data_IF_736046305263
#
_entry.id   IF_736046305263
#
_cell.length_a   1.000
_cell.length_b   1.000
_cell.length_c   1.000
_cell.angle_alpha   90.00
_cell.angle_beta   90.00
_cell.angle_gamma   90.00
#
_symmetry.space_group_name_H-M   'P 1'
#
loop_
_entity.id
_entity.type
_entity.pdbx_description
1 polymer ?
#
# COMPACT_ATOMS: atom_id res chain seq x y z
N UNK A 1 9.45 14.90 5.75
CA UNK A 1 10.78 16.09 6.35
C UNK A 1 11.74 15.85 5.59
N UNK A 2 12.09 15.07 4.35
CA UNK A 2 13.45 14.91 3.42
C UNK A 2 13.08 16.19 2.47
N UNK A 3 11.96 16.18 1.85
CA UNK A 3 11.17 17.43 1.19
C UNK A 3 11.72 18.73 1.40
N UNK A 4 11.29 18.66 2.60
CA UNK A 4 11.32 20.04 3.65
C UNK A 4 12.99 20.43 3.71
N UNK A 5 13.69 19.76 4.01
CA UNK A 5 15.31 19.57 4.13
C UNK A 5 16.15 20.14 3.06
N UNK A 6 15.60 19.40 1.68
CA UNK A 6 15.79 20.28 0.59
C UNK A 6 15.70 21.24 0.53
N UNK A 7 14.20 21.99 0.55
CA UNK A 7 14.07 23.15 0.43
C UNK A 7 14.42 24.58 1.47
N UNK A 8 14.96 23.93 2.76
CA UNK A 8 15.60 24.79 3.63
C UNK A 8 14.66 25.06 4.29
N UNK A 9 13.27 24.41 4.65
CA UNK A 9 12.10 25.01 5.77
C UNK A 9 12.04 24.74 6.99
N UNK A 10 13.15 23.59 7.07
CA UNK A 10 13.78 22.59 8.60
C UNK A 10 14.84 22.53 7.93
N UNK A 11 15.59 22.56 9.62
CA UNK A 11 16.85 22.10 9.90
C UNK A 11 17.51 20.74 9.23
N UNK A 12 18.98 20.66 8.33
CA UNK A 12 19.27 19.70 8.02
C UNK A 12 19.64 18.43 9.14
N UNK A 13 19.36 16.83 8.55
CA UNK A 13 19.21 15.83 9.45
C UNK A 13 17.97 15.83 10.07
N UNK A 14 17.07 16.54 10.04
CA UNK A 14 15.94 15.53 10.36
C UNK A 14 15.14 14.37 10.09
N UNK A 15 15.22 14.07 8.91
CA UNK A 15 14.64 12.94 8.33
C UNK A 15 16.07 11.53 9.07
N UNK A 16 17.42 11.58 8.61
CA UNK A 16 18.29 10.89 9.15
C UNK A 16 17.84 10.56 10.37
N UNK A 17 17.84 11.58 11.19
CA UNK A 17 17.50 11.33 12.91
C UNK A 17 16.15 10.29 13.18
N UNK A 18 15.23 10.78 12.85
CA UNK A 18 14.19 10.18 12.99
C UNK A 18 13.70 8.82 12.57
N UNK A 19 14.68 8.64 10.99
CA UNK A 19 14.44 7.62 10.46
C UNK A 19 15.70 6.37 11.55
N UNK A 20 16.28 6.58 11.48
CA UNK A 20 17.22 5.77 13.16
C UNK A 20 16.69 5.83 14.55
N UNK A 21 15.76 6.98 15.16
CA UNK A 21 15.79 6.94 16.23
C UNK A 21 14.33 6.22 16.49
N UNK A 22 13.11 6.40 15.21
CA UNK A 22 11.99 6.42 15.77
C UNK A 22 11.25 5.17 15.63
N UNK A 23 10.41 4.51 16.61
CA UNK A 23 10.03 3.10 17.23
C UNK A 23 8.72 3.31 17.17
N UNK A 24 8.04 2.52 16.65
CA UNK A 24 6.61 2.49 16.88
C UNK A 24 6.38 1.35 18.31
N UNK A 25 5.68 1.88 19.29
CA UNK A 25 5.07 1.56 20.39
C UNK A 25 3.98 1.65 20.63
N UNK A 26 2.75 0.44 19.79
CA UNK A 26 1.52 0.69 20.11
C UNK A 26 1.36 0.93 21.22
N UNK A 27 1.59 0.26 22.71
CA UNK A 27 0.58 0.55 23.91
C UNK A 27 1.30 1.54 24.70
N UNK A 28 2.53 2.83 23.82
CA UNK A 28 2.03 3.47 24.43
C UNK A 28 1.84 5.10 23.65
N UNK A 29 1.40 4.66 22.45
CA UNK A 29 0.32 5.27 21.70
C UNK A 29 -1.05 5.37 22.14
N UNK A 30 -1.53 4.16 22.19
CA UNK A 30 -2.81 4.13 23.44
C UNK A 30 -2.81 4.59 24.81
N UNK A 31 -1.88 4.71 25.29
CA UNK A 31 -1.96 5.38 26.38
C UNK A 31 -1.89 7.15 26.16
N UNK A 32 -1.31 7.18 24.98
CA UNK A 32 -1.25 9.12 24.68
C UNK A 32 -2.45 9.36 24.64
N UNK A 33 -2.80 8.37 23.48
CA UNK A 33 -4.28 8.58 22.96
C UNK A 33 -5.56 8.57 24.06
N UNK A 34 -5.26 7.57 24.61
CA UNK A 34 -6.54 8.00 25.81
C UNK A 34 -6.38 9.32 26.40
N UNK A 35 -5.48 10.30 26.83
CA UNK A 35 -5.42 11.49 27.20
C UNK A 35 -5.59 12.52 26.00
N UNK A 36 -5.17 12.19 24.71
CA UNK A 36 -5.26 13.45 24.35
C UNK A 36 -6.42 13.31 23.05
N UNK A 37 -6.98 12.68 23.25
CA UNK A 37 -8.53 11.81 22.22
C UNK A 37 -8.03 12.05 20.79
N UNK A 38 -6.69 12.21 20.08
CA UNK A 38 -6.17 12.35 19.00
C UNK A 38 -5.37 11.43 18.49
N UNK A 39 -5.81 10.30 17.30
CA UNK A 39 -4.80 9.03 17.16
C UNK A 39 -3.57 9.79 16.43
N UNK A 40 -3.33 10.97 15.09
CA UNK A 40 -2.06 11.59 14.67
C UNK A 40 -1.14 11.62 16.01
N UNK A 41 -2.11 13.10 16.47
CA UNK A 41 -1.40 13.24 17.68
C UNK A 41 -0.17 12.27 18.80
N UNK A 42 -1.11 11.12 19.11
CA UNK A 42 -0.54 10.32 19.72
C UNK A 42 -0.03 9.65 19.53
N UNK A 43 1.12 8.63 18.02
CA UNK A 43 1.62 8.63 16.88
C UNK A 43 2.81 9.13 17.18
N UNK A 44 2.62 10.92 16.60
CA UNK A 44 3.45 11.98 16.72
C UNK A 44 4.53 11.76 17.95
N UNK A 45 3.45 12.09 18.95
CA UNK A 45 4.01 12.23 20.36
C UNK A 45 5.06 10.70 20.85
N UNK A 46 4.19 9.72 20.49
CA UNK A 46 5.43 8.69 20.96
C UNK A 46 7.14 8.44 19.95
N UNK A 47 6.78 9.06 18.72
CA UNK A 47 8.04 8.85 17.91
C UNK A 47 8.33 9.70 18.61
N UNK A 48 8.45 10.91 18.63
CA UNK A 48 9.19 12.54 19.60
C UNK A 48 9.95 11.95 20.62
N UNK A 49 9.21 11.06 21.32
CA UNK A 49 9.55 10.43 22.61
C UNK A 49 10.82 9.90 22.50
N UNK A 50 11.05 9.08 21.60
CA UNK A 50 12.25 8.33 21.33
C UNK A 50 13.38 8.89 19.93
N UNK A 51 13.12 9.72 18.66
CA UNK A 51 13.80 10.40 18.25
C UNK A 51 14.10 11.55 18.63
N UNK A 52 13.44 12.39 19.92
CA UNK A 52 13.93 13.86 20.16
C UNK A 52 13.26 14.81 19.62
N UNK A 53 13.86 15.64 20.41
CA UNK A 53 13.27 17.73 19.64
C UNK A 53 13.17 17.46 18.12
N UNK A 54 14.23 16.89 17.23
CA UNK A 54 14.23 16.86 15.63
C UNK A 54 12.88 16.28 15.09
N UNK A 55 12.21 15.25 16.06
CA UNK A 55 10.83 14.76 15.15
C UNK A 55 9.51 15.84 15.60
N UNK A 56 9.46 17.16 16.01
CA UNK A 56 8.55 18.12 15.83
C UNK A 56 8.64 18.33 14.58
N UNK A 57 9.29 18.36 13.89
CA UNK A 57 9.17 19.07 12.10
C UNK A 57 8.36 17.74 11.04
N UNK A 58 7.70 16.46 12.02
CA UNK A 58 7.51 15.96 11.25
C UNK A 58 6.16 15.98 10.54
N UNK A 59 5.26 16.97 11.53
CA UNK A 59 3.95 17.04 10.71
C UNK A 59 3.98 18.33 10.65
N UNK A 60 4.56 19.45 10.38
CA UNK A 60 4.58 20.94 9.89
C UNK A 60 4.29 21.21 8.65
N UNK A 61 3.01 21.73 8.65
CA UNK A 61 2.55 22.24 8.05
C UNK A 61 1.16 21.34 7.13
N UNK A 62 1.12 20.51 7.76
CA UNK A 62 0.24 18.85 7.46
C UNK A 62 -1.17 18.90 8.26
N UNK A 63 -2.22 18.40 7.18
CA UNK A 63 -3.23 17.87 8.33
C UNK A 63 -2.99 16.23 8.47
N UNK A 64 -3.82 15.25 9.45
CA UNK A 64 -3.72 14.43 9.41
C UNK A 64 -3.66 13.21 8.42
N UNK A 65 -4.57 13.65 7.75
CA UNK A 65 -4.89 13.14 6.26
C UNK A 65 -3.93 12.99 5.59
N UNK A 66 -3.36 13.54 5.44
CA UNK A 66 -1.93 14.04 4.63
C UNK A 66 -0.98 12.88 4.56
N UNK A 67 -1.52 12.55 6.10
CA UNK A 67 -0.29 11.31 6.39
C UNK A 67 -0.71 9.83 6.78
N UNK A 68 -2.17 9.88 7.15
CA UNK A 68 -2.64 9.15 6.84
C UNK A 68 -3.13 8.01 5.61
N UNK A 69 -3.36 9.10 4.57
CA UNK A 69 -4.12 8.75 3.31
C UNK A 69 -2.97 8.43 2.40
N UNK A 70 -2.05 9.13 2.18
CA UNK A 70 -0.60 8.53 1.56
C UNK A 70 -0.04 7.36 2.24
N UNK A 71 0.41 7.05 3.36
CA UNK A 71 0.49 5.55 4.12
C UNK A 71 -0.01 4.94 3.81
N UNK A 72 -1.74 4.80 3.81
CA UNK A 72 -2.12 3.68 3.38
C UNK A 72 -1.99 3.61 1.73
N UNK A 73 -2.53 4.49 0.94
CA UNK A 73 -1.79 4.34 -0.61
C UNK A 73 -0.51 3.31 -0.56
N UNK A 74 1.07 3.91 -0.20
CA UNK A 74 2.14 3.28 0.10
C UNK A 74 1.46 1.78 0.59
N UNK A 75 1.26 1.91 1.11
CA UNK A 75 0.93 0.45 2.08
C UNK A 75 0.02 -0.82 0.93
N UNK A 76 -1.09 -0.26 0.15
CA UNK A 76 -1.57 -0.59 -0.88
C UNK A 76 -1.08 -1.08 -2.02
N UNK A 77 -0.27 -0.06 -2.48
CA UNK A 77 1.28 -0.63 -3.78
C UNK A 77 1.74 -1.28 -3.15
N UNK A 78 2.32 -1.33 -1.86
CA UNK A 78 3.34 -2.55 -1.85
C UNK A 78 2.78 -3.62 -1.44
N UNK A 79 1.14 -4.08 -1.00
CA UNK A 79 0.85 -5.05 -0.98
C UNK A 79 0.10 -5.69 -2.32
N UNK A 80 -0.03 -4.69 -3.38
CA UNK A 80 -0.55 -4.60 -4.69
C UNK A 80 0.28 -5.95 -5.45
N UNK A 81 1.41 -4.59 -5.42
CA UNK A 81 3.20 -5.79 -5.78
C UNK A 81 3.58 -6.92 -5.05
N UNK A 82 3.40 -7.38 -4.39
CA UNK A 82 3.07 -8.31 -3.75
C UNK A 82 2.58 -9.50 -4.48
N UNK A 83 0.63 -9.34 -4.13
CA UNK A 83 -0.06 -10.00 -5.14
C UNK A 83 0.05 -10.28 -6.08
N UNK A 84 0.64 -9.09 -7.66
CA UNK A 84 1.00 -9.20 -8.66
C UNK A 84 1.53 -10.65 -8.94
N UNK A 85 3.33 -10.59 -8.22
CA UNK A 85 4.28 -11.38 -8.01
C UNK A 85 3.56 -13.15 -7.81
N UNK A 86 2.37 -13.31 -6.87
CA UNK A 86 1.87 -14.47 -6.57
C UNK A 86 0.88 -14.77 -7.80
N UNK A 87 0.02 -13.77 -8.31
CA UNK A 87 -0.80 -14.01 -9.42
C UNK A 87 0.43 -14.44 -10.71
N UNK A 88 1.26 -13.98 -11.02
CA UNK A 88 2.52 -13.88 -12.35
C UNK A 88 2.70 -15.62 -11.94
N UNK A 89 3.20 -16.31 -10.44
CA UNK A 89 3.31 -17.89 -10.60
C UNK A 89 2.53 -18.58 -10.66
N UNK A 90 1.12 -18.04 -10.11
CA UNK A 90 0.21 -18.71 -10.58
C UNK A 90 -0.78 -19.22 -11.87
N UNK A 91 -0.23 -17.64 -13.05
CA UNK A 91 -0.55 -18.18 -14.08
C UNK A 91 0.84 -18.88 -15.31
N UNK A 92 1.77 -18.87 -14.51
CA UNK A 92 2.59 -20.10 -15.29
C UNK A 92 2.52 -21.67 -14.89
N UNK A 93 1.84 -21.34 -13.49
CA UNK A 93 1.70 -23.07 -12.77
C UNK A 93 0.34 -23.21 -13.99
N UNK A 94 -0.86 -22.44 -13.74
CA UNK A 94 -2.06 -22.90 -14.82
C UNK A 94 -1.82 -23.57 -16.40
N UNK A 95 -0.78 -22.28 -16.92
CA UNK A 95 -0.44 -22.49 -18.11
C UNK A 95 0.64 -23.94 -18.38
N UNK A 96 1.55 -24.17 -17.55
CA UNK A 96 2.46 -25.37 -17.48
C UNK A 96 1.07 -26.68 -17.19
N UNK A 97 0.31 -26.87 -16.73
CA UNK A 97 -0.54 -27.68 -16.23
C UNK A 97 -1.79 -27.92 -17.42
N UNK A 98 -2.53 -26.79 -17.82
CA UNK A 98 -3.31 -26.76 -18.86
C UNK A 98 -3.08 -27.58 -20.02
N UNK A 99 -1.57 -26.84 -20.45
CA UNK A 99 -0.56 -27.97 -21.54
C UNK A 99 -0.20 -29.17 -21.40
N UNK A 100 -0.12 -29.54 -20.02
CA UNK A 100 0.08 -30.95 -19.79
C UNK A 100 -1.16 -31.80 -19.69
N UNK A 101 -2.14 -31.43 -18.82
CA UNK A 101 -3.22 -32.22 -19.16
C UNK A 101 -4.27 -31.66 -20.08
N UNK A 102 -3.90 -31.30 -21.82
CA UNK A 102 -5.12 -30.41 -22.56
C UNK A 102 -5.95 -32.23 -22.85
N UNK A 103 -5.39 -33.20 -22.83
CA UNK A 103 -5.79 -34.38 -23.53
C UNK A 103 -6.40 -35.55 -22.36
N UNK A 104 -6.08 -35.08 -20.76
CA UNK A 104 -6.82 -35.67 -20.22
C UNK A 104 -8.44 -35.78 -19.87
N UNK A 105 -9.22 -36.24 -20.10
CA UNK A 105 -10.74 -36.46 -20.06
C UNK A 105 -10.79 -36.04 -18.39
N UNK A 106 -12.14 -35.56 -18.59
CA UNK A 106 -12.64 -35.35 -16.95
C UNK A 106 -14.45 -34.85 -17.19
N UNK A 107 -15.10 -34.91 -16.15
CA UNK A 107 -16.51 -34.85 -16.64
C UNK A 107 -16.92 -33.63 -16.19
N UNK A 108 -17.22 -32.45 -17.02
CA UNK A 108 -17.82 -31.73 -16.86
C UNK A 108 -19.07 -31.54 -16.34
N UNK A 109 -19.15 -30.40 -15.40
CA UNK A 109 -20.75 -30.36 -14.53
C UNK A 109 -21.39 -29.26 -14.15
N UNK A 110 -22.84 -29.36 -14.67
CA UNK A 110 -23.50 -28.08 -14.55
C UNK A 110 -24.85 -28.15 -13.14
N UNK A 111 -24.91 -27.17 -12.41
CA UNK A 111 -25.82 -27.75 -11.40
C UNK A 111 -25.49 -28.68 -10.23
N UNK A 112 -23.95 -28.85 -10.47
CA UNK A 112 -23.71 -30.21 -9.57
C UNK A 112 -23.81 -31.82 -9.78
N UNK A 113 -23.97 -31.52 -10.82
CA UNK A 113 -24.47 -32.85 -11.89
C UNK A 113 -23.55 -33.08 -12.89
N UNK A 114 -23.65 -34.43 -13.95
CA UNK A 114 -22.50 -35.11 -14.30
C UNK A 114 -23.35 -33.90 -15.84
N UNK A 115 -22.52 -33.08 -16.84
CA UNK A 115 -22.63 -32.67 -17.87
C UNK A 115 -21.58 -33.32 -19.63
N UNK A 116 -21.58 -32.67 -20.30
CA UNK A 116 -20.99 -33.15 -21.10
C UNK A 116 -19.07 -33.26 -20.62
N UNK A 117 -18.26 -34.44 -20.84
CA UNK A 117 -17.24 -34.61 -21.20
C UNK A 117 -16.21 -33.60 -21.45
N UNK A 118 -15.36 -32.97 -20.27
CA UNK A 118 -14.22 -32.01 -21.11
C UNK A 118 -13.22 -32.77 -21.03
N UNK A 119 -12.04 -31.46 -21.17
CA UNK A 119 -10.90 -31.80 -20.15
C UNK A 119 -10.49 -31.18 -19.13
N UNK A 120 -9.38 -31.78 -18.74
CA UNK A 120 -9.06 -31.42 -16.98
C UNK A 120 -7.54 -30.11 -17.70
N UNK A 121 -6.88 -30.43 -19.13
CA UNK A 121 -6.78 -28.85 -19.32
C UNK A 121 -7.51 -27.72 -19.44
N UNK A 122 -8.60 -28.04 -20.05
CA UNK A 122 -9.69 -27.08 -20.85
C UNK A 122 -10.06 -26.07 -19.56
N UNK A 123 -10.29 -27.42 -18.43
CA UNK A 123 -10.81 -26.33 -17.09
C UNK A 123 -9.64 -25.78 -16.27
N UNK A 124 -8.28 -25.88 -16.16
CA UNK A 124 -7.57 -25.35 -16.12
C UNK A 124 -6.98 -23.86 -16.61
N UNK A 125 -7.40 -24.02 -18.25
CA UNK A 125 -7.05 -22.83 -18.97
C UNK A 125 -8.55 -21.75 -19.04
N UNK A 126 -9.32 -22.05 -18.47
CA UNK A 126 -10.36 -21.20 -17.90
C UNK A 126 -10.29 -20.32 -16.60
N UNK A 127 -9.45 -20.92 -15.27
CA UNK A 127 -8.69 -20.10 -14.38
C UNK A 127 -7.70 -19.58 -14.86
N UNK A 128 -7.00 -19.73 -15.97
CA UNK A 128 -5.72 -18.95 -16.48
C UNK A 128 -6.45 -17.40 -17.22
N UNK A 129 -7.43 -17.77 -18.08
CA UNK A 129 -7.91 -16.66 -18.20
C UNK A 129 -8.32 -15.71 -17.35
N UNK A 130 -9.07 -15.94 -16.85
CA UNK A 130 -9.84 -15.53 -15.34
C UNK A 130 -8.54 -14.80 -14.50
N UNK A 131 -7.13 -15.34 -14.29
CA UNK A 131 -6.64 -14.48 -13.46
C UNK A 131 -5.74 -13.98 -14.09
N UNK A 132 -5.70 -13.93 -15.79
CA UNK A 132 -4.69 -13.11 -16.40
C UNK A 132 -5.74 -12.35 -16.79
N UNK A 133 -6.85 -12.04 -16.73
CA UNK A 133 -8.00 -10.31 -16.30
C UNK A 133 -7.68 -9.76 -14.85
N UNK A 134 -7.65 -10.65 -14.27
CA UNK A 134 -7.49 -10.22 -12.73
C UNK A 134 -6.10 -9.91 -12.54
N UNK A 135 -5.12 -10.10 -12.95
CA UNK A 135 -4.14 -9.63 -13.19
C UNK A 135 -3.90 -8.14 -14.05
N UNK A 136 -4.42 -7.72 -15.18
CA UNK A 136 -5.11 -6.33 -15.35
C UNK A 136 -5.68 -5.56 -14.74
N UNK A 137 -6.67 -5.99 -13.93
CA UNK A 137 -7.45 -5.07 -13.03
C UNK A 137 -6.43 -5.01 -11.91
N UNK A 138 -5.47 -5.53 -11.07
CA UNK A 138 -4.81 -5.28 -10.52
C UNK A 138 -3.59 -4.74 -10.34
N UNK A 139 -3.27 -4.47 -11.81
CA UNK A 139 -1.99 -3.37 -12.38
C UNK A 139 -3.23 -2.17 -12.24
N UNK A 140 -4.26 -1.96 -12.56
CA UNK A 140 -5.28 -0.69 -13.28
C UNK A 140 -5.44 0.11 -11.91
N UNK A 141 -5.66 -1.09 -10.58
CA UNK A 141 -5.98 -0.26 -9.34
C UNK A 141 -4.71 0.09 -8.41
N UNK A 142 -3.58 -0.34 -8.87
CA UNK A 142 -1.86 0.16 -8.09
C UNK A 142 -1.75 1.18 -8.83
N UNK A 143 -1.78 1.55 -9.57
CA UNK A 143 -1.85 2.70 -10.67
C UNK A 143 -2.95 3.45 -10.13
N UNK A 144 -4.17 3.57 -9.99
CA UNK A 144 -4.76 4.34 -9.90
C UNK A 144 -4.69 4.96 -8.08
N UNK A 145 -3.98 3.65 -7.45
CA UNK A 145 -4.07 4.09 -6.03
C UNK A 145 -2.95 4.61 -5.53
N UNK A 146 -1.77 4.54 -6.46
CA UNK A 146 -0.28 5.39 -6.55
C UNK A 146 -0.33 6.77 -6.71
N UNK A 147 -1.15 7.73 -5.78
CA UNK A 147 -1.15 8.45 -5.69
C UNK A 147 -1.09 9.04 -4.07
N UNK A 148 -0.60 10.67 -3.57
CA UNK A 148 -0.59 11.16 -2.36
C UNK A 148 -1.64 13.03 -2.33
N UNK A 149 -1.88 12.97 -0.89
CA UNK A 149 -2.12 14.53 -0.51
C UNK A 149 -1.38 14.76 0.43
N UNK A 150 -0.45 15.98 -0.09
CA UNK A 150 0.36 16.40 1.09
C UNK A 150 0.26 18.10 0.86
N UNK A 151 -1.54 18.24 0.99
CA UNK A 151 -1.41 20.41 1.11
C UNK A 151 -2.21 20.99 2.02
N UNK A 152 -2.25 20.11 2.86
CA UNK A 152 -3.18 20.56 4.04
C UNK A 152 -4.50 20.72 4.33
N UNK A 153 -5.33 20.97 5.49
CA UNK A 153 -6.22 20.79 6.15
C UNK A 153 -7.34 20.60 4.96
N UNK A 154 -7.57 21.72 3.75
CA UNK A 154 -7.89 21.72 2.59
C UNK A 154 -8.17 21.75 1.38
N UNK A 155 -6.49 21.16 1.34
CA UNK A 155 -6.17 21.62 -0.18
C UNK A 155 -5.52 22.49 -0.66
N UNK A 156 -5.37 23.70 -0.19
CA UNK A 156 -4.90 24.97 -0.79
C UNK A 156 -3.30 25.03 -0.33
N UNK A 157 -2.73 24.25 0.26
CA UNK A 157 -0.70 24.52 0.58
C UNK A 157 -0.99 25.66 1.27
N UNK A 158 -2.15 25.99 2.47
CA UNK A 158 -2.09 27.22 3.16
C UNK A 158 -0.42 27.54 4.21
N UNK A 159 -0.19 26.18 4.33
CA UNK A 159 1.30 25.69 5.82
C UNK A 159 2.30 25.08 5.19
N UNK A 160 1.94 24.72 3.96
CA UNK A 160 3.20 23.85 3.11
C UNK A 160 3.23 24.01 1.60
N UNK A 161 4.65 24.27 1.53
CA UNK A 161 5.02 24.26 -0.23
C UNK A 161 4.28 23.31 -0.62
N UNK A 162 3.80 23.38 -1.90
CA UNK A 162 3.38 22.46 -3.51
C UNK A 162 4.58 21.57 -3.76
N UNK A 163 6.46 21.96 -3.27
CA UNK A 163 6.86 20.77 -3.78
C UNK A 163 7.02 19.80 -3.02
N UNK A 164 6.77 20.01 -1.53
CA UNK A 164 6.81 18.99 -0.73
C UNK A 164 6.53 17.57 -1.21
N UNK A 165 4.61 17.77 -1.66
CA UNK A 165 3.77 17.00 -2.29
C UNK A 165 4.71 16.57 -3.36
N UNK A 166 4.90 17.32 -4.07
CA UNK A 166 5.80 16.76 -5.80
C UNK A 166 6.79 15.86 -5.23
N UNK A 167 7.42 15.66 -4.28
CA UNK A 167 9.06 14.97 -4.13
C UNK A 167 8.57 13.86 -3.51
N UNK A 168 7.07 13.34 -2.82
CA UNK A 168 6.17 12.06 -2.14
C UNK A 168 6.05 11.27 -2.86
#
# INVERSE_FOLDING_TARGET
AEAMEKLGQIPKGVASVVRKKAKINVKRIHQIESKVKHDVIAFLTSVTEKAGIKARYLHQGMTSSDVLDTSLNIQLVQSGKILLRDIDQILKVLKKQAKKYKYTPCMGRSHGIHAEPITFGLKLATFYEEFKRNRKRLVSAIDEISTCAISGAVGTFANINPNVEKHV
#
